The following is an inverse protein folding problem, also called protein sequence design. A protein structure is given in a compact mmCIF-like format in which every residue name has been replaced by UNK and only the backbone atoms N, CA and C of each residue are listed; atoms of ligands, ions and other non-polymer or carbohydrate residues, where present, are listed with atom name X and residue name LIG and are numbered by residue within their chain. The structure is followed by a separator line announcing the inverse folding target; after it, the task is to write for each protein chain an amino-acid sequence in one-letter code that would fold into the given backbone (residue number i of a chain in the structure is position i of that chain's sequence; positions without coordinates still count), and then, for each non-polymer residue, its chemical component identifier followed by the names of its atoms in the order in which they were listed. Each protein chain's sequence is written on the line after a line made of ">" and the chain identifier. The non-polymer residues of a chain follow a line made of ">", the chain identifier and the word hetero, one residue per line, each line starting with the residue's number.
data_IF_973992287100
#
_entry.id   IF_973992287100
#
_cell.length_a   1.000
_cell.length_b   1.000
_cell.length_c   1.000
_cell.angle_alpha   90.00
_cell.angle_beta   90.00
_cell.angle_gamma   90.00
#
_symmetry.space_group_name_H-M   'P 1'
#
loop_
_entity.id
_entity.type
_entity.pdbx_description
1 polymer ?
#
# COMPACT_ATOMS: atom_id res chain seq x y z
N UNK A 1 -25.66 -28.36 15.93
CA UNK A 1 -25.52 -26.73 16.11
C UNK A 1 -23.96 -26.38 15.24
N UNK A 2 -24.06 -26.60 13.86
CA UNK A 2 -22.83 -26.70 13.06
C UNK A 2 -22.25 -25.56 13.46
N UNK A 3 -21.10 -25.43 13.91
CA UNK A 3 -19.90 -24.30 13.86
C UNK A 3 -19.34 -24.79 12.58
N UNK A 4 -19.63 -24.01 11.68
CA UNK A 4 -18.90 -23.92 10.61
C UNK A 4 -18.07 -22.47 10.85
N UNK A 5 -16.91 -23.09 11.32
CA UNK A 5 -15.79 -22.16 11.06
C UNK A 5 -15.76 -21.28 9.72
N UNK A 6 -16.43 -19.89 9.98
CA UNK A 6 -16.20 -19.02 8.50
C UNK A 6 -14.88 -18.58 8.15
N UNK A 7 -14.13 -19.74 7.03
CA UNK A 7 -12.86 -20.02 6.69
C UNK A 7 -13.13 -17.78 6.18
N UNK A 8 -12.28 -17.42 6.40
CA UNK A 8 -12.48 -15.91 6.07
C UNK A 8 -11.75 -16.49 4.29
N UNK A 9 -13.04 -15.62 3.29
CA UNK A 9 -12.51 -15.41 1.92
C UNK A 9 -11.18 -14.86 1.68
N UNK A 10 -10.48 -14.51 2.83
CA UNK A 10 -8.57 -14.16 2.76
C UNK A 10 -7.39 -15.01 3.58
N UNK A 11 -8.16 -16.02 3.46
CA UNK A 11 -7.17 -16.92 4.77
C UNK A 11 -5.76 -17.25 3.90
N UNK A 12 -6.23 -17.18 2.59
CA UNK A 12 -4.75 -17.44 1.64
C UNK A 12 -3.63 -16.58 1.49
N UNK A 13 -4.15 -15.12 2.03
CA UNK A 13 -2.69 -13.69 2.20
C UNK A 13 -2.79 -13.42 3.84
N UNK A 14 -2.88 -14.25 5.09
CA UNK A 14 -2.88 -14.22 6.03
C UNK A 14 -0.90 -14.82 6.26
N UNK A 15 -0.49 -14.48 5.61
CA UNK A 15 1.05 -14.58 5.93
C UNK A 15 2.12 -13.26 5.43
N UNK A 16 2.98 -13.42 5.67
CA UNK A 16 4.18 -12.38 5.17
C UNK A 16 4.27 -11.93 6.29
N UNK A 17 4.97 -10.66 6.68
CA UNK A 17 5.10 -9.68 7.45
C UNK A 17 3.79 -8.96 7.67
N UNK A 18 3.50 -8.68 7.23
CA UNK A 18 2.11 -7.63 7.30
C UNK A 18 0.77 -8.46 6.76
N UNK A 19 0.07 -9.31 7.68
CA UNK A 19 -0.92 -10.23 7.02
C UNK A 19 -2.14 -9.83 7.08
N UNK A 20 -2.49 -10.22 5.98
CA UNK A 20 -4.17 -9.57 5.38
C UNK A 20 -5.55 -10.18 5.81
N UNK A 21 -5.92 -10.46 7.12
CA UNK A 21 -6.84 -10.59 7.35
C UNK A 21 -8.56 -10.44 6.87
N UNK A 22 -8.44 -9.09 6.43
CA UNK A 22 -9.38 -8.34 6.12
C UNK A 22 -8.96 -7.05 5.47
N UNK A 23 -9.27 -6.82 4.04
CA UNK A 23 -8.87 -5.31 3.61
C UNK A 23 -9.16 -4.19 3.91
N UNK A 24 -10.79 -4.19 4.43
CA UNK A 24 -11.31 -2.61 5.29
C UNK A 24 -11.08 -2.73 6.37
N UNK A 25 -11.07 -3.45 7.41
CA UNK A 25 -11.61 -3.32 8.66
C UNK A 25 -10.46 -2.92 9.01
N UNK A 26 -10.14 -1.43 9.66
CA UNK A 26 -8.64 -1.17 10.59
C UNK A 26 -8.99 -1.25 11.96
N UNK A 27 -8.45 -1.51 12.40
CA UNK A 27 -8.46 -1.47 14.13
C UNK A 27 -7.97 0.07 14.58
N UNK A 28 -9.25 0.06 15.78
CA UNK A 28 -9.35 1.02 16.45
C UNK A 28 -7.89 1.87 16.84
N UNK A 29 -7.12 0.73 17.59
CA UNK A 29 -5.82 0.63 18.06
C UNK A 29 -4.98 0.83 17.25
N UNK A 30 -4.93 0.82 15.90
CA UNK A 30 -4.10 0.98 14.59
C UNK A 30 -4.37 2.06 13.84
N UNK A 31 -5.44 3.02 14.42
CA UNK A 31 -6.12 4.13 13.53
C UNK A 31 -5.33 5.42 13.66
N UNK A 32 -4.12 4.65 13.88
CA UNK A 32 -2.98 6.27 13.89
C UNK A 32 -2.01 6.40 13.00
N UNK A 33 -1.16 7.64 12.57
CA UNK A 33 -0.66 7.75 11.95
C UNK A 33 0.69 6.67 12.19
N UNK A 34 1.60 6.57 13.03
CA UNK A 34 2.93 5.55 13.51
C UNK A 34 2.30 4.48 13.28
N UNK A 35 1.12 3.72 13.12
CA UNK A 35 0.24 2.16 13.09
C UNK A 35 0.35 2.06 11.53
N UNK A 36 -0.25 3.09 10.90
CA UNK A 36 -1.00 3.16 9.47
C UNK A 36 0.85 3.46 8.12
N UNK A 37 1.50 4.34 9.27
CA UNK A 37 2.67 4.22 8.36
C UNK A 37 3.55 3.19 8.44
N UNK A 38 3.71 2.38 9.30
CA UNK A 38 4.28 1.14 9.56
C UNK A 38 3.61 0.04 8.70
N UNK A 39 2.61 -0.20 8.91
CA UNK A 39 1.38 -1.16 8.10
C UNK A 39 2.21 -0.76 6.71
N UNK A 40 1.57 0.45 6.31
CA UNK A 40 2.24 0.79 4.65
C UNK A 40 3.38 0.37 4.23
N UNK A 41 4.60 0.84 4.88
CA UNK A 41 5.91 0.34 4.86
C UNK A 41 6.16 -1.03 4.58
N UNK A 42 5.45 -1.93 5.86
CA UNK A 42 5.46 -3.66 5.49
C UNK A 42 5.01 -3.92 4.77
N UNK A 43 3.66 -3.73 3.81
CA UNK A 43 3.28 -4.35 3.09
C UNK A 43 3.95 -3.59 1.65
N UNK A 44 4.19 -2.46 1.45
CA UNK A 44 5.17 -1.81 0.49
C UNK A 44 6.33 -3.06 0.11
N UNK A 45 7.38 -3.04 1.41
CA UNK A 45 8.04 -4.18 1.15
C UNK A 45 7.92 -5.60 0.66
N UNK A 46 6.74 -6.00 1.63
CA UNK A 46 6.99 -7.22 0.95
C UNK A 46 5.97 -7.81 -0.27
N UNK A 47 5.84 -6.01 -1.01
CA UNK A 47 5.16 -6.23 -2.59
C UNK A 47 6.36 -6.37 -3.17
N UNK A 48 7.56 -5.35 -2.89
CA UNK A 48 8.65 -5.38 -3.29
C UNK A 48 9.35 -6.61 -3.14
N UNK A 49 9.53 -6.89 -1.96
CA UNK A 49 10.77 -7.81 -1.95
C UNK A 49 10.21 -9.34 -2.38
N UNK A 50 8.96 -9.99 -3.43
CA UNK A 50 9.41 -10.99 -4.13
C UNK A 50 9.62 -10.60 -5.59
N UNK A 51 9.58 -9.05 -6.14
CA UNK A 51 10.51 -9.11 -7.21
C UNK A 51 11.62 -8.22 -6.84
N UNK A 52 12.35 -8.33 -6.07
CA UNK A 52 13.69 -8.32 -5.54
C UNK A 52 14.45 -6.69 -5.80
N UNK A 53 13.36 -5.99 -5.57
CA UNK A 53 13.58 -4.16 -5.61
C UNK A 53 13.24 -3.90 -4.07
N UNK A 54 13.16 -4.49 -3.39
CA UNK A 54 12.82 -4.06 -1.69
C UNK A 54 14.06 -2.84 -0.86
N UNK A 55 15.10 -3.02 -1.69
CA UNK A 55 16.34 -2.12 -1.67
C UNK A 55 15.92 -0.78 -2.19
N UNK A 56 15.30 -1.28 -3.26
CA UNK A 56 15.08 1.06 -3.16
C UNK A 56 13.89 2.04 -2.40
N UNK A 57 13.71 0.78 -1.41
CA UNK A 57 12.38 1.49 -0.17
C UNK A 57 13.24 1.92 1.04
N UNK A 58 12.86 2.88 1.78
CA UNK A 58 12.94 3.54 3.05
C UNK A 58 12.01 3.88 3.57
N UNK A 59 12.02 3.43 4.80
CA UNK A 59 10.88 4.12 5.86
C UNK A 59 11.19 5.45 5.63
N UNK A 60 9.79 6.05 6.01
CA UNK A 60 9.65 7.54 6.19
C UNK A 60 8.13 8.41 7.12
N UNK A 61 8.89 8.16 8.09
CA UNK A 61 8.17 8.78 8.70
C UNK A 61 7.62 9.94 9.39
N UNK A 62 8.10 10.66 8.07
CA UNK A 62 7.49 12.50 8.59
C UNK A 62 5.67 12.44 8.31
N UNK A 63 5.06 13.20 8.70
CA UNK A 63 3.69 13.96 9.19
C UNK A 63 2.56 13.57 8.59
N UNK A 64 3.67 13.90 6.60
CA UNK A 64 3.10 14.18 5.78
C UNK A 64 2.90 12.79 5.02
N UNK A 65 3.89 11.56 4.96
CA UNK A 65 4.41 10.93 4.28
C UNK A 65 3.58 9.48 4.57
N UNK A 66 3.71 8.61 3.32
CA UNK A 66 2.68 7.52 3.08
C UNK A 66 3.14 6.03 3.99
N UNK A 67 4.40 6.35 4.98
CA UNK A 67 5.21 5.57 5.82
C UNK A 67 6.56 4.88 5.12
N UNK A 68 6.52 5.20 3.79
CA UNK A 68 7.84 5.05 3.06
C UNK A 68 8.28 5.85 1.60
N UNK A 69 9.78 5.80 1.46
CA UNK A 69 9.92 6.79 -0.09
C UNK A 69 10.51 5.67 -1.08
N UNK A 70 10.97 6.06 -1.84
CA UNK A 70 11.22 5.57 -2.70
C UNK A 70 12.41 5.55 -3.53
N UNK A 71 13.40 5.39 -3.20
CA UNK A 71 14.76 6.19 -4.05
C UNK A 71 15.19 5.30 -5.36
N UNK A 72 14.34 5.72 -6.38
CA UNK A 72 14.51 5.28 -7.72
C UNK A 72 15.16 6.43 -8.57
N UNK A 73 15.77 5.77 -9.72
CA UNK A 73 15.91 6.53 -10.46
C UNK A 73 14.89 6.60 -11.95
N UNK A 74 14.25 7.38 -12.52
CA UNK A 74 12.87 7.51 -13.20
C UNK A 74 13.12 6.16 -14.21
N UNK A 75 14.19 6.72 -14.74
CA UNK A 75 14.07 5.67 -16.44
C UNK A 75 14.54 4.58 -15.94
N UNK A 76 14.94 3.95 -15.08
CA UNK A 76 15.64 2.68 -14.87
C UNK A 76 14.29 1.93 -14.06
N UNK A 77 13.25 2.50 -13.39
CA UNK A 77 12.74 2.17 -12.28
C UNK A 77 11.83 0.81 -12.66
N UNK A 78 11.99 -0.11 -12.43
CA UNK A 78 10.49 -1.51 -12.92
C UNK A 78 9.20 -0.94 -12.52
N UNK A 79 8.33 -1.44 -13.09
CA UNK A 79 6.98 -1.30 -12.89
C UNK A 79 6.36 -1.41 -11.20
N UNK A 80 6.93 -2.06 -10.45
CA UNK A 80 6.48 -2.40 -9.16
C UNK A 80 6.64 -1.03 -8.48
N UNK A 81 8.18 -0.66 -8.76
CA UNK A 81 8.82 0.59 -8.04
C UNK A 81 8.39 1.97 -8.08
N UNK A 82 7.81 1.64 -9.58
CA UNK A 82 6.71 3.06 -9.94
C UNK A 82 5.54 2.83 -9.35
N UNK A 83 5.06 1.43 -9.47
CA UNK A 83 3.42 2.11 -8.64
C UNK A 83 2.96 2.36 -6.98
N UNK A 84 4.34 1.59 -6.52
CA UNK A 84 4.78 1.97 -4.85
C UNK A 84 5.11 2.80 -5.28
N UNK A 85 5.76 4.21 -5.52
CA UNK A 85 5.96 5.28 -5.80
C UNK A 85 4.79 6.32 -5.69
N UNK A 86 4.01 6.04 -7.17
CA UNK A 86 3.01 6.69 -7.11
C UNK A 86 2.03 6.86 -6.12
N UNK A 87 1.65 5.41 -5.60
CA UNK A 87 0.79 5.51 -4.31
C UNK A 87 1.09 6.36 -2.89
N UNK A 88 2.84 6.63 -2.88
CA UNK A 88 3.14 8.02 -1.69
C UNK A 88 2.86 9.40 -2.56
N UNK A 89 2.31 9.36 -3.76
CA UNK A 89 1.90 10.55 -4.12
C UNK A 89 2.80 11.26 -4.81
N UNK A 90 4.09 10.87 -5.06
CA UNK A 90 5.16 11.58 -6.00
C UNK A 90 4.53 11.87 -7.18
N UNK A 91 4.32 13.35 -7.58
CA UNK A 91 3.70 13.66 -8.62
C UNK A 91 4.72 13.83 -9.64
N UNK A 92 5.95 13.56 -9.52
CA UNK A 92 7.33 13.01 -10.78
C UNK A 92 7.33 11.89 -11.16
N UNK A 93 6.43 10.90 -10.95
CA UNK A 93 6.00 9.64 -10.84
C UNK A 93 5.01 9.60 -12.05
N UNK A 94 4.67 9.02 -12.98
CA UNK A 94 3.76 8.22 -14.05
C UNK A 94 3.82 7.15 -13.81
N UNK A 95 2.61 6.01 -13.85
CA UNK A 95 1.99 5.07 -14.03
C UNK A 95 0.99 5.01 -14.88
N UNK A 96 1.09 4.23 -16.42
CA UNK A 96 -0.39 4.30 -17.28
C UNK A 96 -1.25 3.46 -16.58
N UNK A 97 -1.97 3.41 -16.96
CA UNK A 97 -3.32 2.56 -16.96
C UNK A 97 -3.21 0.88 -17.71
N UNK A 98 -2.29 0.91 -18.78
CA UNK A 98 -1.62 -0.20 -19.23
C UNK A 98 -1.11 -0.76 -17.96
N UNK A 99 -0.04 -0.57 -17.98
CA UNK A 99 0.92 -1.15 -16.78
C UNK A 99 0.41 -1.56 -15.74
N UNK A 100 -0.41 -0.93 -15.03
CA UNK A 100 -1.15 -1.26 -13.85
C UNK A 100 -1.87 -2.65 -14.46
N UNK A 101 -2.86 -2.55 -15.30
CA UNK A 101 -3.36 -3.57 -15.93
C UNK A 101 -2.84 -5.09 -16.04
N UNK A 102 -1.71 -4.70 -16.55
CA UNK A 102 -0.40 -5.69 -16.55
C UNK A 102 -0.25 -6.28 -15.91
N UNK A 103 0.24 -5.62 -14.48
CA UNK A 103 0.75 -6.42 -13.15
C UNK A 103 -0.89 -7.37 -12.67
N UNK A 104 -1.72 -6.61 -12.44
CA UNK A 104 -3.04 -7.31 -11.81
C UNK A 104 -3.34 -8.42 -12.75
N UNK A 105 -3.56 -8.27 -14.10
CA UNK A 105 -4.66 -9.47 -14.85
C UNK A 105 -3.69 -9.66 -15.97
N UNK A 106 -2.51 -9.26 -16.50
CA UNK A 106 -1.54 -10.08 -17.20
C UNK A 106 -2.63 -9.64 -18.77
N UNK A 107 -2.27 -10.90 -19.31
CA UNK A 107 -2.59 -10.43 -20.16
C UNK A 107 -3.68 -11.77 -20.95
N UNK A 108 -4.22 -12.26 -22.29
CA UNK A 108 -4.71 -12.94 -22.38
C UNK A 108 -3.33 -14.03 -23.56
N UNK A 109 -2.59 -13.47 -23.33
CA UNK A 109 -1.30 -15.04 -24.09
C UNK A 109 -0.94 -15.64 -22.66
N UNK A 110 -0.99 -16.70 -22.64
CA UNK A 110 -0.70 -17.90 -21.17
C UNK A 110 0.18 -17.77 -20.68
N UNK A 111 1.53 -17.28 -20.99
CA UNK A 111 2.62 -17.03 -20.94
C UNK A 111 2.87 -15.61 -20.02
N UNK A 112 1.75 -14.76 -20.02
CA UNK A 112 1.72 -13.74 -19.51
C UNK A 112 0.84 -13.76 -18.16
N UNK A 113 1.34 -14.14 -17.24
CA UNK A 113 0.50 -14.13 -16.11
C UNK A 113 0.98 -12.82 -15.45
N UNK A 114 -0.19 -12.23 -14.25
CA UNK A 114 -0.30 -10.74 -13.48
C UNK A 114 1.18 -10.98 -12.73
N UNK A 115 1.79 -9.83 -12.73
CA UNK A 115 3.24 -9.32 -11.74
C UNK A 115 2.63 -10.00 -10.26
N UNK A 116 1.69 -9.40 -10.01
CA UNK A 116 1.11 -10.00 -8.39
C UNK A 116 0.04 -10.67 -8.20
N UNK A 117 0.34 -12.17 -7.83
CA UNK A 117 -0.26 -12.79 -7.35
C UNK A 117 -1.70 -13.04 -6.30
N UNK A 118 -2.46 -13.57 -6.23
CA UNK A 118 -3.61 -13.48 -6.00
C UNK A 118 -3.00 -13.21 -4.09
N UNK A 119 -2.13 -13.55 -3.65
CA UNK A 119 -1.38 -12.88 -2.48
C UNK A 119 -0.89 -11.32 -2.19
N UNK A 120 -0.44 -11.41 -3.05
CA UNK A 120 0.32 -9.38 -3.52
C UNK A 120 -0.99 -8.96 -4.11
N UNK A 121 -1.75 -9.23 -4.47
CA UNK A 121 -2.69 -8.84 -5.02
C UNK A 121 -4.08 -8.11 -3.87
N UNK A 122 -3.85 -8.90 -2.81
CA UNK A 122 -4.12 -9.08 -1.34
C UNK A 122 -3.93 -7.44 -0.29
N UNK A 123 -2.64 -8.14 -0.48
CA UNK A 123 -1.36 -6.68 0.05
C UNK A 123 -1.46 -5.20 -0.73
N UNK A 124 -1.70 -5.25 -1.34
CA UNK A 124 -1.84 -4.49 -3.09
C UNK A 124 -3.11 -3.74 -2.38
N UNK A 125 -4.35 -4.30 -2.49
CA UNK A 125 -5.66 -3.80 -2.01
C UNK A 125 -5.67 -3.36 -0.73
N UNK A 126 -5.09 -4.07 0.36
CA UNK A 126 -4.77 -3.98 2.09
C UNK A 126 -3.79 -2.41 2.06
N UNK A 127 -2.78 -2.02 1.28
CA UNK A 127 -1.93 -1.12 1.10
C UNK A 127 -3.48 0.03 0.31
N UNK A 128 -3.68 0.38 -0.34
CA UNK A 128 -4.21 1.15 -0.52
C UNK A 128 -5.22 1.61 0.28
N UNK A 129 -6.03 0.15 1.28
CA UNK A 129 -6.76 0.64 1.95
C UNK A 129 -6.18 1.65 3.64
N UNK A 130 -5.21 1.46 3.66
CA UNK A 130 -4.37 1.87 4.79
C UNK A 130 -3.46 3.16 4.54
N UNK A 131 -3.36 3.19 3.22
CA UNK A 131 -2.80 4.77 2.36
C UNK A 131 -3.81 5.84 2.31
N UNK A 132 -5.17 5.13 2.06
CA UNK A 132 -6.16 5.95 1.87
C UNK A 132 -6.57 6.57 3.29
N UNK A 133 -6.49 5.74 4.30
CA UNK A 133 -7.15 6.03 5.49
C UNK A 133 -6.31 6.90 6.32
N UNK A 134 -4.58 6.64 6.13
CA UNK A 134 -3.46 7.59 6.50
C UNK A 134 -3.81 9.00 5.88
N UNK A 135 -3.86 9.25 4.68
CA UNK A 135 -4.67 10.64 3.99
C UNK A 135 -6.02 11.24 4.68
N UNK A 136 -6.82 10.37 5.00
CA UNK A 136 -7.92 11.16 5.35
C UNK A 136 -7.40 11.58 7.35
N UNK A 137 -6.90 11.17 8.08
CA UNK A 137 -6.12 11.64 9.11
C UNK A 137 -5.13 13.29 9.13
N UNK A 138 -4.05 12.42 8.24
CA UNK A 138 -3.17 13.72 7.67
C UNK A 138 -4.20 15.17 7.51
N UNK A 139 -5.49 15.11 6.09
CA UNK A 139 -5.75 15.92 6.19
C UNK A 139 -6.92 17.16 7.15
N UNK A 140 -6.84 15.60 7.88
CA UNK A 140 -8.18 15.93 9.50
C UNK A 140 -6.97 17.36 10.44
N UNK A 141 -5.77 16.45 10.40
CA UNK A 141 -4.80 17.28 11.06
C UNK A 141 -4.23 18.46 10.98
N UNK A 142 -4.78 18.80 9.54
CA UNK A 142 -4.23 20.33 8.53
C UNK A 142 -5.47 20.99 8.81
N UNK A 143 -6.55 20.98 8.39
CA UNK A 143 -7.49 21.40 8.89
C UNK A 143 -7.51 21.94 10.71
N UNK A 144 -7.50 21.10 11.57
CA UNK A 144 -7.30 21.60 13.29
C UNK A 144 -5.99 22.41 13.37
N UNK A 145 -4.97 22.36 12.75
CA UNK A 145 -3.75 23.28 12.58
C UNK A 145 -4.41 24.77 12.16
N UNK A 146 -4.97 24.64 11.00
CA UNK A 146 -5.36 26.23 10.11
C UNK A 146 -6.56 26.74 11.19
N UNK A 147 -7.29 25.74 11.94
CA UNK A 147 -8.66 26.29 12.69
C UNK A 147 -7.94 27.12 13.65
N UNK A 148 -6.57 26.87 14.63
CA UNK A 148 -6.58 27.83 15.49
C UNK A 148 -5.91 29.36 15.24
N UNK A 149 -5.41 29.78 14.16
CA UNK A 149 -4.57 30.51 13.30
C UNK A 149 -5.59 31.72 12.97
N UNK A 150 -6.71 31.13 13.06
CA UNK A 150 -7.87 32.06 12.52
C UNK A 150 -8.60 33.05 13.92
N UNK A 151 -8.08 32.58 15.05
CA UNK A 151 -8.82 32.56 16.12
C UNK A 151 -7.95 33.71 17.43
N UNK A 152 -6.86 34.26 16.74
CA UNK A 152 -6.27 35.70 16.91
C UNK A 152 -6.11 36.90 16.47
#
# INVERSE_FOLDING_TARGET
>A
MDSAATDSSVSFADTGLEPVTDIWHISTLQDDLEHLQDAAFRLAFELAEVLQVEQALCEDNAPTSAGYRIQINLHQASPITRLLAALTGDAAVSLSANELTQMVFGTEQPADRPLLDDVLVMKFLRLIRVIRRLREIQRQSQQCENGETDDE
#
